data_IF_519802522390
#
_entry.id   IF_519802522390
#
_cell.length_a   1.000
_cell.length_b   1.000
_cell.length_c   1.000
_cell.angle_alpha   90.00
_cell.angle_beta   90.00
_cell.angle_gamma   90.00
#
_symmetry.space_group_name_H-M   'P 1'
#
loop_
_entity.id
_entity.type
_entity.pdbx_description
1 polymer ?
#
# COMPACT_ATOMS: atom_id res chain seq x y z
N UNK A 1 -36.07 24.23 51.76
CA UNK A 1 -35.06 24.66 50.83
C UNK A 1 -34.81 23.13 50.22
N UNK A 2 -35.54 23.14 48.61
CA UNK A 2 -34.68 22.09 48.02
C UNK A 2 -33.58 22.88 46.82
N UNK A 3 -32.35 21.70 46.75
CA UNK A 3 -31.13 22.03 45.86
C UNK A 3 -32.30 21.55 44.52
N UNK A 4 -31.72 23.25 43.68
CA UNK A 4 -32.49 22.87 42.51
C UNK A 4 -30.84 22.67 41.53
N UNK A 5 -31.06 21.27 40.95
CA UNK A 5 -29.68 20.73 40.20
C UNK A 5 -29.79 21.31 38.67
N UNK A 6 -29.18 22.01 38.37
CA UNK A 6 -29.01 22.77 37.45
C UNK A 6 -28.10 21.47 36.28
N UNK A 7 -28.81 21.50 35.14
CA UNK A 7 -28.24 20.30 34.14
C UNK A 7 -27.58 21.48 33.22
N UNK A 8 -25.96 21.12 33.53
CA UNK A 8 -25.41 21.57 32.07
C UNK A 8 -25.31 20.69 31.22
N UNK A 9 -26.24 21.02 30.04
CA UNK A 9 -26.03 20.73 28.56
C UNK A 9 -24.45 21.18 27.88
N UNK A 10 -23.88 19.95 27.64
CA UNK A 10 -22.68 20.55 26.80
C UNK A 10 -23.06 19.70 25.27
N UNK A 11 -22.84 21.01 24.64
CA UNK A 11 -23.27 21.18 22.94
C UNK A 11 -22.03 20.58 22.88
N UNK A 12 -21.38 19.41 22.02
CA UNK A 12 -21.15 19.21 21.09
C UNK A 12 -20.79 19.50 19.97
N UNK A 13 -20.43 20.91 19.23
CA UNK A 13 -19.98 20.93 18.29
C UNK A 13 -19.33 19.61 17.41
N UNK A 14 -20.08 18.98 16.72
CA UNK A 14 -19.62 18.05 15.62
C UNK A 14 -19.00 19.30 14.81
N UNK A 15 -17.46 19.88 14.87
CA UNK A 15 -16.73 20.02 13.92
C UNK A 15 -16.92 19.50 11.85
N UNK A 16 -17.29 19.82 11.25
CA UNK A 16 -17.33 19.78 9.85
C UNK A 16 -15.99 18.93 9.38
N UNK A 17 -16.14 18.49 8.73
CA UNK A 17 -14.77 17.56 8.09
C UNK A 17 -14.28 18.61 7.37
N UNK A 18 -12.83 18.65 7.55
CA UNK A 18 -12.47 20.01 6.42
C UNK A 18 -12.43 18.87 4.76
N UNK A 19 -12.99 20.01 4.07
CA UNK A 19 -13.31 19.42 2.87
C UNK A 19 -12.34 19.45 1.88
N UNK A 20 -11.96 18.17 1.42
CA UNK A 20 -10.51 17.71 0.62
C UNK A 20 -10.27 18.94 -0.26
N UNK A 21 -8.96 19.12 -0.52
CA UNK A 21 -8.78 19.88 -1.64
C UNK A 21 -8.16 19.19 -2.63
N UNK A 22 -9.21 19.37 -3.41
CA UNK A 22 -9.27 18.51 -5.10
C UNK A 22 -8.29 19.30 -6.19
N UNK A 23 -7.36 20.45 -5.63
CA UNK A 23 -7.19 21.28 -6.20
C UNK A 23 -5.64 21.41 -6.30
N UNK A 24 -4.86 20.38 -5.49
CA UNK A 24 -3.67 20.24 -4.98
C UNK A 24 -2.44 20.87 -6.26
N UNK A 25 -1.70 21.63 -5.38
CA UNK A 25 -0.40 22.27 -6.65
C UNK A 25 1.02 21.84 -6.02
N UNK A 26 1.72 21.10 -7.53
CA UNK A 26 3.34 21.20 -6.70
C UNK A 26 3.64 22.05 -5.53
N UNK A 27 3.12 23.30 -5.02
CA UNK A 27 3.45 24.04 -4.31
C UNK A 27 3.28 23.27 -2.59
N UNK A 28 1.75 22.61 -2.72
CA UNK A 28 1.07 21.84 -1.72
C UNK A 28 2.05 20.85 -1.45
N UNK A 29 2.46 20.47 -2.10
CA UNK A 29 2.95 18.60 -2.22
C UNK A 29 4.43 19.19 -1.67
N UNK A 30 4.79 20.07 -2.31
CA UNK A 30 6.93 20.13 -1.45
C UNK A 30 6.46 20.74 -0.04
N UNK A 31 5.32 22.29 0.36
CA UNK A 31 4.83 21.92 1.84
C UNK A 31 5.24 20.73 2.69
N UNK A 32 4.21 19.50 2.28
CA UNK A 32 3.84 18.73 2.68
C UNK A 32 4.98 17.52 2.66
N UNK A 33 5.81 17.47 2.17
CA UNK A 33 7.61 16.93 2.17
C UNK A 33 7.75 17.30 4.06
N UNK A 34 7.62 18.44 4.33
CA UNK A 34 7.81 19.02 5.88
C UNK A 34 6.79 18.85 7.16
N UNK A 35 5.76 19.14 6.27
CA UNK A 35 4.58 18.84 7.57
C UNK A 35 3.78 17.55 7.56
N UNK A 36 4.09 16.33 6.72
CA UNK A 36 3.47 15.39 7.10
C UNK A 36 5.07 14.18 7.55
N UNK A 37 6.31 14.86 7.14
CA UNK A 37 7.58 14.02 7.57
C UNK A 37 7.25 13.54 9.16
N UNK A 38 7.72 12.26 9.13
CA UNK A 38 8.21 11.54 10.01
C UNK A 38 9.68 11.18 10.34
N UNK A 39 10.41 12.03 9.71
CA UNK A 39 11.94 12.36 10.14
C UNK A 39 12.13 12.33 11.48
N UNK A 40 13.31 11.25 12.01
CA UNK A 40 13.85 11.34 13.28
C UNK A 40 12.43 11.09 14.28
N UNK A 41 11.24 11.28 13.90
CA UNK A 41 10.44 10.26 14.53
C UNK A 41 10.86 8.94 15.93
N UNK A 42 11.16 8.06 15.18
CA UNK A 42 12.15 6.97 15.98
C UNK A 42 13.17 6.83 15.79
N UNK A 43 14.25 8.29 15.51
CA UNK A 43 15.46 8.46 15.89
C UNK A 43 15.90 8.55 14.29
N UNK A 44 17.35 9.13 15.06
CA UNK A 44 18.25 9.56 13.12
C UNK A 44 18.37 8.72 12.40
N UNK A 45 18.92 7.61 13.36
CA UNK A 45 19.34 6.36 12.33
C UNK A 45 18.30 5.20 11.87
N UNK A 46 16.81 5.45 12.20
CA UNK A 46 15.67 4.62 11.25
C UNK A 46 15.58 4.73 10.46
N UNK A 47 15.32 3.44 9.35
CA UNK A 47 15.43 3.06 8.61
C UNK A 47 14.08 2.39 7.81
N UNK A 48 13.17 2.28 9.14
CA UNK A 48 11.87 0.96 9.10
C UNK A 48 10.26 1.87 8.81
N UNK A 49 10.88 3.57 9.30
CA UNK A 49 9.43 4.51 9.18
C UNK A 49 8.49 4.13 10.32
N UNK A 50 7.34 4.12 9.46
CA UNK A 50 5.83 4.04 9.99
C UNK A 50 5.53 2.37 10.47
N UNK A 51 6.43 1.73 9.99
CA UNK A 51 6.62 0.14 10.32
C UNK A 51 7.06 -0.45 12.04
N UNK A 52 7.50 1.54 12.43
CA UNK A 52 8.03 1.21 14.26
C UNK A 52 6.35 1.09 14.62
N UNK A 53 5.46 1.71 14.06
CA UNK A 53 3.66 1.56 14.60
C UNK A 53 3.02 0.17 14.68
N UNK A 54 3.83 -1.02 14.68
CA UNK A 54 3.41 -2.17 14.16
C UNK A 54 4.39 -2.92 15.64
N UNK A 55 3.63 -2.64 16.53
CA UNK A 55 4.15 -3.36 17.89
C UNK A 55 4.00 -4.45 18.15
N UNK A 56 4.53 -4.77 19.21
CA UNK A 56 4.59 -6.21 19.29
C UNK A 56 2.90 -6.53 20.15
N UNK A 57 1.87 -5.67 20.84
CA UNK A 57 0.67 -5.41 21.23
C UNK A 57 -0.39 -5.42 19.70
N UNK A 58 0.29 -4.36 19.19
CA UNK A 58 -0.45 -4.30 17.69
C UNK A 58 -0.71 -5.86 16.84
N UNK A 59 0.66 -6.57 16.43
CA UNK A 59 0.90 -8.03 16.19
C UNK A 59 0.20 -8.98 16.88
N UNK A 60 0.15 -8.90 18.57
CA UNK A 60 -1.14 -9.62 19.24
C UNK A 60 -2.68 -9.24 18.84
N UNK A 61 -2.90 -8.26 18.63
CA UNK A 61 -4.23 -8.15 18.33
C UNK A 61 -4.96 -8.23 16.65
N UNK A 62 -3.42 -8.81 15.97
CA UNK A 62 -3.71 -8.42 14.25
C UNK A 62 -4.25 -10.20 14.38
N UNK A 63 -3.01 -10.54 15.31
CA UNK A 63 -3.39 -12.54 15.56
C UNK A 63 -4.70 -12.70 15.80
N UNK A 64 -5.11 -12.17 16.63
CA UNK A 64 -6.58 -12.24 17.41
C UNK A 64 -7.72 -12.17 16.07
N UNK A 65 -7.15 -10.99 15.02
CA UNK A 65 -8.63 -11.50 14.16
C UNK A 65 -8.99 -12.76 13.32
N UNK A 66 -7.85 -14.01 13.68
CA UNK A 66 -7.56 -15.19 12.72
C UNK A 66 -9.02 -15.89 13.83
N UNK A 67 -9.98 -16.27 13.09
CA UNK A 67 -11.35 -16.41 13.78
C UNK A 67 -11.66 -17.75 12.71
N UNK A 68 -11.66 -18.19 11.40
CA UNK A 68 -11.88 -19.00 10.73
C UNK A 68 -10.80 -19.93 10.13
N UNK A 69 -9.25 -19.37 10.22
CA UNK A 69 -7.84 -20.00 9.82
C UNK A 69 -8.36 -19.90 7.73
N UNK A 70 -9.19 -18.85 7.59
CA UNK A 70 -8.88 -18.75 6.18
C UNK A 70 -7.97 -17.83 5.52
N UNK A 71 -6.90 -18.14 4.49
CA UNK A 71 -6.10 -17.52 4.10
C UNK A 71 -6.04 -17.44 2.57
N UNK A 72 -6.08 -16.18 2.48
CA UNK A 72 -6.14 -15.43 1.04
C UNK A 72 -4.57 -14.69 0.41
N UNK A 73 -4.43 -14.95 -0.80
CA UNK A 73 -3.27 -14.89 -1.50
C UNK A 73 -3.53 -13.45 -1.87
N UNK A 74 -3.00 -12.03 -1.83
CA UNK A 74 -2.97 -10.78 -2.50
C UNK A 74 -1.98 -10.73 -3.66
N UNK A 75 -1.63 -11.57 -4.11
CA UNK A 75 -0.68 -11.58 -4.76
C UNK A 75 -1.22 -11.91 -6.10
N UNK A 76 -0.78 -10.94 -7.79
CA UNK A 76 -1.31 -11.54 -8.77
C UNK A 76 0.11 -12.37 -9.21
N UNK A 77 -1.17 -13.40 -9.72
CA UNK A 77 -0.03 -14.76 -10.69
C UNK A 77 0.39 -13.84 -11.44
N UNK A 78 1.98 -14.69 -11.47
CA UNK A 78 3.43 -14.22 -11.95
C UNK A 78 2.76 -14.04 -14.25
N UNK A 79 2.84 -12.85 -14.38
CA UNK A 79 2.19 -12.61 -15.78
C UNK A 79 3.52 -12.63 -16.61
N UNK A 80 3.78 -14.03 -17.48
CA UNK A 80 4.64 -14.14 -18.14
C UNK A 80 5.04 -14.08 -19.49
N UNK A 81 3.74 -13.16 -20.03
CA UNK A 81 3.63 -12.82 -21.12
C UNK A 81 3.92 -11.31 -21.41
N UNK A 82 4.39 -10.12 -22.41
CA UNK A 82 4.04 -8.96 -22.43
C UNK A 82 2.46 -8.47 -22.57
N UNK A 83 2.62 -7.74 -22.19
CA UNK A 83 1.13 -6.53 -22.30
C UNK A 83 1.68 -5.36 -22.37
N UNK A 84 0.16 -4.01 -22.80
CA UNK A 84 0.39 -3.10 -22.42
C UNK A 84 0.82 -2.21 -20.91
N UNK A 85 0.56 -3.40 -20.08
CA UNK A 85 0.85 -3.41 -18.61
C UNK A 85 1.95 -3.83 -18.27
N UNK A 86 2.41 -4.75 -18.71
CA UNK A 86 3.34 -5.88 -18.58
C UNK A 86 4.91 -5.58 -19.56
N UNK A 87 5.52 -4.78 -19.79
CA UNK A 87 6.70 -4.60 -20.28
C UNK A 87 8.17 -5.04 -20.25
N UNK A 88 7.77 -6.05 -18.77
CA UNK A 88 8.87 -6.88 -18.69
C UNK A 88 8.35 -8.17 -18.02
N UNK A 89 8.16 -8.99 -18.79
CA UNK A 89 7.30 -10.41 -18.26
C UNK A 89 8.63 -10.82 -17.29
N UNK A 90 7.58 -11.79 -16.40
CA UNK A 90 8.23 -12.48 -15.02
C UNK A 90 8.72 -13.75 -16.00
N UNK A 91 10.45 -13.88 -16.13
CA UNK A 91 10.69 -14.81 -16.49
C UNK A 91 11.07 -16.12 -15.77
N UNK A 92 10.67 -17.28 -16.62
CA UNK A 92 10.23 -18.79 -16.08
C UNK A 92 11.50 -19.48 -16.84
N UNK A 93 12.13 -20.02 -16.23
CA UNK A 93 12.98 -21.12 -17.21
C UNK A 93 13.57 -22.56 -16.18
N UNK A 94 12.95 -23.30 -16.65
CA UNK A 94 13.26 -24.98 -16.26
C UNK A 94 14.61 -25.32 -16.81
N UNK A 95 15.26 -25.71 -15.81
CA UNK A 95 16.82 -25.81 -15.87
C UNK A 95 17.07 -27.37 -16.22
N UNK A 96 15.69 -28.44 -14.93
CA UNK A 96 15.83 -29.97 -14.96
C UNK A 96 14.48 -29.77 -14.95
N UNK A 97 13.43 -30.82 -15.97
CA UNK A 97 12.88 -31.68 -16.03
C UNK A 97 12.77 -33.28 -15.30
N UNK A 98 11.85 -33.52 -15.82
CA UNK A 98 10.99 -35.18 -14.99
C UNK A 98 11.54 -35.97 -16.60
N UNK A 99 11.87 -35.31 -17.65
CA UNK A 99 12.08 -35.77 -19.27
C UNK A 99 13.70 -36.02 -19.41
N UNK A 100 14.73 -34.96 -18.77
CA UNK A 100 16.12 -34.66 -18.92
C UNK A 100 16.33 -35.76 -17.80
N UNK A 101 16.75 -36.14 -16.86
CA UNK A 101 17.19 -37.15 -16.03
C UNK A 101 16.77 -38.51 -15.92
N UNK A 102 17.59 -39.57 -15.32
CA UNK A 102 17.17 -40.45 -14.20
C UNK A 102 17.10 -39.71 -12.58
N UNK A 103 16.70 -38.49 -12.45
CA UNK A 103 16.91 -37.46 -11.46
C UNK A 103 15.71 -37.59 -10.78
N UNK A 104 15.99 -37.33 -9.42
CA UNK A 104 14.73 -37.31 -8.55
C UNK A 104 14.07 -36.29 -7.99
N UNK A 105 14.43 -34.89 -9.00
CA UNK A 105 14.10 -33.60 -8.78
C UNK A 105 14.22 -32.63 -9.75
N UNK A 106 13.34 -31.70 -9.78
CA UNK A 106 13.46 -30.57 -10.79
C UNK A 106 14.23 -29.19 -10.47
N UNK A 107 14.69 -28.21 -11.40
CA UNK A 107 15.21 -27.20 -10.90
C UNK A 107 14.58 -26.17 -12.08
N UNK A 108 14.65 -24.89 -11.79
CA UNK A 108 14.15 -23.48 -12.63
C UNK A 108 14.83 -22.55 -12.15
N UNK A 109 14.53 -21.36 -13.06
CA UNK A 109 15.38 -20.28 -12.10
C UNK A 109 13.92 -19.41 -12.53
N UNK A 110 14.26 -17.90 -12.07
CA UNK A 110 13.45 -16.61 -12.01
C UNK A 110 14.22 -14.79 -12.24
N UNK A 111 13.22 -15.03 -13.16
CA UNK A 111 13.94 -13.41 -13.50
C UNK A 111 13.05 -12.19 -13.69
N UNK A 112 12.80 -11.34 -12.67
CA UNK A 112 11.91 -10.29 -12.60
C UNK A 112 12.06 -8.79 -12.23
N UNK A 113 11.79 -8.02 -13.07
CA UNK A 113 11.70 -6.45 -13.20
C UNK A 113 10.38 -6.34 -12.37
N UNK A 114 10.30 -6.21 -10.94
CA UNK A 114 9.08 -6.16 -10.21
C UNK A 114 8.38 -4.86 -10.15
N UNK A 115 9.64 -3.42 -10.28
CA UNK A 115 9.19 -2.39 -9.99
C UNK A 115 8.19 -1.87 -11.37
N UNK A 116 7.30 -1.43 -11.42
CA UNK A 116 6.46 -0.96 -12.73
C UNK A 116 4.48 -1.74 -11.97
N UNK A 117 3.83 -2.13 -12.85
CA UNK A 117 2.09 -2.18 -13.20
C UNK A 117 1.71 -3.59 -13.66
N UNK A 118 2.63 -4.77 -13.37
CA UNK A 118 2.64 -6.12 -13.65
C UNK A 118 2.71 -6.96 -12.19
N UNK A 119 3.66 -6.64 -11.86
CA UNK A 119 3.93 -7.57 -11.01
C UNK A 119 3.70 -7.52 -9.15
N UNK A 120 3.03 -8.11 -8.02
CA UNK A 120 2.99 -7.40 -7.17
C UNK A 120 4.51 -7.50 -6.53
N UNK A 121 4.37 -6.46 -5.44
CA UNK A 121 5.95 -5.42 -4.80
C UNK A 121 5.56 -5.00 -3.72
N UNK A 122 6.47 -5.03 -3.06
CA UNK A 122 7.03 -3.77 -1.86
C UNK A 122 7.66 -3.01 -1.91
N UNK A 123 7.61 -2.12 -1.44
CA UNK A 123 8.61 -0.86 -2.13
C UNK A 123 9.04 -0.52 -0.12
N UNK A 124 10.69 -0.65 -1.10
CA UNK A 124 10.86 -0.28 0.50
C UNK A 124 11.37 1.52 0.65
N UNK A 125 12.39 2.00 1.71
CA UNK A 125 11.93 3.60 1.60
C UNK A 125 13.32 4.23 1.01
N UNK A 126 14.17 3.12 0.38
CA UNK A 126 15.15 3.89 -0.53
C UNK A 126 14.67 4.21 -1.95
N UNK A 127 13.52 3.59 -2.10
CA UNK A 127 13.37 3.69 -3.88
C UNK A 127 12.57 4.65 -4.40
N UNK A 128 12.40 5.75 -3.70
CA UNK A 128 12.00 6.71 -4.41
C UNK A 128 13.01 8.14 -3.47
N UNK A 129 13.18 9.30 -4.74
CA UNK A 129 14.18 10.14 -4.13
C UNK A 129 13.21 11.97 -4.30
N UNK A 130 13.41 12.58 -3.50
CA UNK A 130 13.54 13.88 -3.71
C UNK A 130 14.38 15.12 -2.75
N UNK A 131 14.71 15.83 -4.01
CA UNK A 131 15.31 16.88 -4.05
C UNK A 131 17.29 16.30 -2.99
N UNK A 132 17.60 15.30 -3.81
CA UNK A 132 18.66 14.60 -3.20
C UNK A 132 18.64 13.58 -1.96
N UNK A 133 17.27 13.59 -1.65
CA UNK A 133 17.33 12.74 -0.32
C UNK A 133 16.58 11.43 -0.55
N UNK A 134 16.27 10.66 0.50
CA UNK A 134 15.20 8.89 1.12
C UNK A 134 14.71 9.70 2.37
N UNK A 135 13.80 8.86 2.75
CA UNK A 135 13.22 9.40 4.12
C UNK A 135 14.70 8.91 5.45
N UNK A 136 13.69 9.74 6.37
CA UNK A 136 14.95 10.31 7.06
C UNK A 136 16.08 11.49 7.02
N UNK A 137 16.28 11.43 5.85
CA UNK A 137 17.35 12.81 4.90
C UNK A 137 18.68 11.91 4.88
N UNK A 138 18.46 10.76 4.63
CA UNK A 138 19.56 9.95 3.82
C UNK A 138 19.53 10.42 2.49
N UNK A 139 21.24 10.05 2.15
CA UNK A 139 21.15 10.66 1.03
C UNK A 139 21.23 10.10 0.17
N UNK A 140 20.42 10.26 -1.58
CA UNK A 140 20.42 9.60 -2.64
C UNK A 140 21.69 8.65 -3.57
N UNK A 141 22.73 9.56 -2.70
CA UNK A 141 24.07 8.96 -3.37
C UNK A 141 24.63 7.34 -2.63
N UNK A 142 24.02 7.23 -1.74
CA UNK A 142 24.08 5.72 -1.09
C UNK A 142 23.38 4.92 -2.13
N UNK A 143 22.28 5.25 -3.23
CA UNK A 143 22.07 4.08 -3.89
C UNK A 143 22.92 4.05 -5.00
N UNK A 144 23.73 3.01 -5.20
CA UNK A 144 24.78 2.90 -5.79
C UNK A 144 24.31 1.70 -7.34
N UNK A 145 25.06 1.09 -7.83
CA UNK A 145 25.40 0.03 -8.52
C UNK A 145 25.32 -1.27 -7.58
N UNK A 146 25.76 -0.85 -6.43
CA UNK A 146 26.12 -2.34 -5.57
C UNK A 146 24.72 -2.72 -4.36
N UNK A 147 23.83 -1.44 -4.77
CA UNK A 147 22.36 -1.69 -4.03
C UNK A 147 22.49 -0.01 -3.18
N UNK A 148 21.33 -0.09 -2.19
CA UNK A 148 21.45 1.15 -1.53
C UNK A 148 21.80 0.30 0.20
N UNK A 149 22.31 1.24 0.64
CA UNK A 149 23.67 1.24 1.84
C UNK A 149 22.68 1.58 3.02
N UNK A 150 21.44 2.76 2.45
CA UNK A 150 20.35 2.94 3.79
C UNK A 150 18.39 2.68 2.96
N UNK A 151 17.78 2.50 3.67
CA UNK A 151 16.06 2.34 3.61
C UNK A 151 16.35 1.20 2.90
N UNK A 152 17.09 0.24 2.65
CA UNK A 152 17.11 -1.00 1.88
C UNK A 152 15.96 -2.26 2.53
N UNK A 153 15.10 -3.22 1.23
CA UNK A 153 14.50 -3.94 1.64
C UNK A 153 14.81 -5.10 2.96
N UNK A 154 16.01 -4.98 3.11
CA UNK A 154 16.52 -5.99 3.80
C UNK A 154 16.16 -5.56 5.44
N UNK A 155 15.66 -4.45 5.95
CA UNK A 155 15.27 -3.54 7.21
C UNK A 155 13.89 -3.87 7.48
N UNK A 156 13.43 -5.28 6.46
CA UNK A 156 12.20 -5.71 6.76
C UNK A 156 12.29 -6.80 6.89
N UNK A 157 13.50 -7.46 6.93
CA UNK A 157 13.42 -9.18 7.13
C UNK A 157 12.95 -9.81 7.82
N UNK A 158 12.45 -9.43 9.25
CA UNK A 158 12.01 -10.03 10.14
C UNK A 158 10.23 -9.77 9.58
N UNK A 159 9.48 -9.81 8.68
CA UNK A 159 8.46 -9.75 8.05
C UNK A 159 7.61 -8.82 8.47
N UNK A 160 6.57 -8.53 7.92
CA UNK A 160 4.81 -7.73 8.06
C UNK A 160 4.00 -8.45 8.78
N UNK A 161 3.78 -8.51 9.87
CA UNK A 161 2.95 -8.83 10.63
C UNK A 161 1.87 -7.97 11.48
N UNK A 162 0.53 -7.75 10.81
CA UNK A 162 -0.17 -6.20 11.32
C UNK A 162 -1.59 -6.73 10.72
N UNK A 163 -2.66 -6.01 11.80
CA UNK A 163 -4.01 -5.93 10.74
C UNK A 163 -4.14 -4.90 9.91
N UNK A 164 -4.47 -5.85 8.93
CA UNK A 164 -5.25 -5.53 7.17
C UNK A 164 -6.67 -4.98 7.49
N UNK A 165 -6.67 -3.67 6.62
CA UNK A 165 -7.63 -3.62 6.27
C UNK A 165 -8.18 -2.99 4.68
N UNK A 166 -9.12 -3.80 4.08
CA UNK A 166 -9.67 -3.45 2.87
C UNK A 166 -10.44 -2.50 2.83
N UNK A 167 -9.89 -1.56 1.85
CA UNK A 167 -11.01 -0.28 1.39
C UNK A 167 -11.20 -1.27 0.29
N UNK A 168 -12.16 -1.33 -0.47
CA UNK A 168 -13.44 -1.41 -1.41
C UNK A 168 -14.44 -0.11 -2.61
N UNK A 169 -13.46 0.57 -3.35
CA UNK A 169 -14.27 2.01 -3.69
C UNK A 169 -15.26 1.51 -4.88
N UNK A 170 -14.86 0.32 -5.82
CA UNK A 170 -16.31 -0.03 -6.47
C UNK A 170 -17.59 -0.39 -5.91
N UNK A 171 -17.11 -1.10 -4.31
CA UNK A 171 -18.84 -1.94 -4.06
C UNK A 171 -18.51 -0.47 -3.05
N UNK A 172 -18.13 0.33 -2.82
CA UNK A 172 -18.64 1.65 -2.14
C UNK A 172 -19.53 2.05 -2.98
N UNK A 173 -18.97 2.11 -4.01
CA UNK A 173 -20.22 3.01 -5.47
C UNK A 173 -21.13 2.48 -6.07
N UNK A 174 -21.32 0.99 -6.03
CA UNK A 174 -21.90 -0.01 -6.62
C UNK A 174 -21.43 -0.30 -8.17
N UNK A 175 -20.22 0.06 -8.85
CA UNK A 175 -19.80 -0.51 -9.63
C UNK A 175 -18.78 -1.55 -9.21
N UNK A 176 -18.62 -2.59 -11.17
CA UNK A 176 -17.53 -3.54 -11.02
C UNK A 176 -16.00 -3.43 -10.85
N UNK A 177 -15.52 -1.86 -11.26
CA UNK A 177 -14.15 -1.91 -11.07
C UNK A 177 -14.39 0.12 -11.64
N UNK A 178 -13.39 1.07 -11.43
CA UNK A 178 -12.82 1.86 -11.15
C UNK A 178 -12.80 2.00 -12.68
N UNK A 179 -12.50 3.24 -13.90
CA UNK A 179 -12.46 3.45 -14.91
C UNK A 179 -10.70 4.10 -14.53
N UNK A 180 -10.15 3.88 -15.32
CA UNK A 180 -8.46 4.31 -15.26
C UNK A 180 -8.87 6.01 -14.86
N UNK A 181 -7.87 6.53 -14.25
CA UNK A 181 -7.24 8.30 -14.04
C UNK A 181 -8.70 8.42 -12.99
N UNK A 182 -9.57 7.28 -12.46
CA UNK A 182 -10.13 7.78 -11.45
C UNK A 182 -10.21 7.98 -10.08
N UNK A 183 -9.73 9.42 -9.52
CA UNK A 183 -8.98 9.50 -8.13
C UNK A 183 -10.23 8.95 -6.96
N UNK A 184 -9.45 8.76 -6.02
CA UNK A 184 -10.02 8.41 -4.90
C UNK A 184 -9.52 9.65 -3.58
N UNK A 185 -10.91 10.20 -2.60
CA UNK A 185 -10.53 10.85 -2.05
C UNK A 185 -10.81 10.66 -0.71
N UNK A 186 -10.07 11.81 0.20
CA UNK A 186 -10.39 11.12 1.64
C UNK A 186 -11.91 11.30 1.81
N UNK A 187 -13.25 11.98 1.16
CA UNK A 187 -14.46 11.94 1.41
C UNK A 187 -14.55 10.28 1.22
N UNK A 188 -14.23 9.54 0.25
CA UNK A 188 -14.40 8.37 -0.21
C UNK A 188 -13.88 6.86 0.78
N UNK A 189 -12.66 7.31 1.33
CA UNK A 189 -12.06 6.56 2.67
C UNK A 189 -13.17 6.63 3.70
N UNK A 190 -13.69 7.87 4.02
CA UNK A 190 -14.33 8.19 5.45
C UNK A 190 -15.69 7.89 5.08
N UNK A 191 -16.62 7.45 3.71
CA UNK A 191 -17.58 6.97 3.61
C UNK A 191 -17.56 5.24 3.67
N UNK A 192 -16.29 5.11 3.38
CA UNK A 192 -15.89 4.27 3.33
C UNK A 192 -15.70 2.81 4.53
N UNK A 193 -14.80 3.70 5.71
CA UNK A 193 -14.76 3.43 7.35
C UNK A 193 -16.24 3.37 7.66
N UNK A 194 -17.25 4.46 7.49
CA UNK A 194 -18.69 4.37 7.74
C UNK A 194 -19.39 2.96 7.55
N UNK A 195 -19.77 3.12 5.81
CA UNK A 195 -20.04 1.16 5.05
C UNK A 195 -19.42 0.38 6.17
N UNK A 196 -18.61 0.10 6.27
CA UNK A 196 -17.54 -0.98 6.26
C UNK A 196 -17.60 -1.34 7.92
N UNK A 197 -17.92 -0.34 8.54
CA UNK A 197 -17.69 -0.66 10.18
C UNK A 197 -16.51 -0.07 10.85
N UNK A 198 -16.00 0.12 10.13
CA UNK A 198 -14.32 -0.21 10.48
C UNK A 198 -13.45 0.95 10.91
N UNK A 199 -12.61 1.23 12.00
CA UNK A 199 -12.03 2.54 11.94
C UNK A 199 -10.20 1.74 11.97
N UNK A 200 -10.07 2.95 10.85
CA UNK A 200 -8.94 2.55 11.08
C UNK A 200 -7.87 3.58 11.57
N UNK A 201 -6.50 3.04 11.78
CA UNK A 201 -6.21 3.46 13.11
C UNK A 201 -4.35 2.81 12.93
N UNK A 202 -3.55 3.23 14.37
CA UNK A 202 -1.79 3.23 13.81
C UNK A 202 -1.80 2.13 14.18
N UNK A 203 -0.93 1.66 13.42
CA UNK A 203 0.14 0.15 12.59
C UNK A 203 -0.84 -0.52 11.74
N UNK A 204 -2.14 0.22 11.09
CA UNK A 204 -3.07 -0.49 10.61
C UNK A 204 -2.24 -0.41 8.56
N UNK A 205 -2.40 -1.80 8.19
CA UNK A 205 -1.97 -1.60 6.53
C UNK A 205 -3.25 -1.48 5.75
N UNK A 206 -3.21 -0.32 4.78
CA UNK A 206 -4.43 -0.13 4.54
C UNK A 206 -4.33 -0.35 3.01
N UNK A 207 -5.46 -1.61 2.01
CA UNK A 207 -5.14 -1.92 0.90
C UNK A 207 -6.29 -1.31 0.12
N UNK A 208 -6.28 -0.13 -0.57
CA UNK A 208 -7.24 0.22 -1.92
C UNK A 208 -7.46 -0.97 -2.93
N UNK A 209 -8.49 -0.94 -3.28
CA UNK A 209 -9.52 -2.07 -4.29
C UNK A 209 -10.10 -0.84 -5.37
N UNK A 210 -9.21 -0.74 -5.99
CA UNK A 210 -9.68 -0.07 -7.30
C UNK A 210 -10.77 -1.07 -8.49
N UNK A 211 -10.29 -2.24 -8.11
CA UNK A 211 -11.07 -3.30 -9.18
C UNK A 211 -10.27 -3.51 -10.73
N UNK A 212 -8.78 -2.62 -10.55
CA UNK A 212 -8.32 -3.08 -12.00
C UNK A 212 -8.04 -4.23 -12.14
N UNK A 213 -8.10 -5.18 -11.70
CA UNK A 213 -7.75 -6.57 -12.14
C UNK A 213 -9.24 -7.52 -12.83
N UNK A 214 -10.40 -6.69 -12.18
CA UNK A 214 -11.62 -7.32 -13.03
C UNK A 214 -11.85 -6.21 -14.11
N UNK A 215 -11.42 -4.88 -14.12
CA UNK A 215 -11.15 -4.10 -15.05
C UNK A 215 -10.34 -4.95 -16.29
N UNK A 216 -9.43 -5.30 -16.01
CA UNK A 216 -8.33 -5.76 -17.43
C UNK A 216 -9.00 -7.02 -17.90
N UNK A 217 -9.35 -8.16 -16.84
CA UNK A 217 -10.52 -9.31 -17.33
C UNK A 217 -11.57 -8.81 -18.52
N UNK A 218 -12.15 -8.06 -18.03
CA UNK A 218 -13.56 -7.44 -19.19
C UNK A 218 -12.85 -6.60 -19.98
N UNK A 219 -12.16 -5.87 -20.00
CA UNK A 219 -11.37 -4.71 -21.16
C UNK A 219 -10.03 -5.68 -21.71
N UNK A 220 -9.50 -6.00 -21.25
CA UNK A 220 -8.13 -6.44 -21.89
C UNK A 220 -6.90 -5.59 -20.91
N UNK A 221 -5.92 -5.51 -21.16
CA UNK A 221 -4.87 -4.66 -20.67
C UNK A 221 -4.39 -3.39 -21.58
N UNK A 222 -4.43 -2.39 -20.42
CA UNK A 222 -4.37 -1.07 -21.03
C UNK A 222 -2.83 -0.64 -20.62
N UNK A 223 -1.99 0.57 -20.79
CA UNK A 223 -1.39 1.54 -20.60
C UNK A 223 -1.56 1.97 -19.11
N UNK A 224 -1.25 1.25 -17.67
CA UNK A 224 -1.50 1.38 -15.98
C UNK A 224 -0.45 2.44 -16.10
N UNK A 225 0.86 2.87 -16.75
CA UNK A 225 1.38 3.83 -15.81
C UNK A 225 0.98 5.24 -16.34
N UNK A 226 0.27 5.29 -17.48
CA UNK A 226 -0.59 6.41 -18.06
C UNK A 226 -1.38 6.29 -17.24
N UNK A 227 -2.32 5.65 -17.13
CA UNK A 227 -3.71 5.75 -16.55
C UNK A 227 -4.00 4.92 -15.74
N UNK A 228 -4.19 5.41 -14.15
CA UNK A 228 -4.73 3.99 -13.06
C UNK A 228 -5.66 5.01 -12.53
N UNK A 229 -6.45 4.27 -11.88
CA UNK A 229 -7.58 4.98 -10.46
C UNK A 229 -6.29 4.90 -9.46
N UNK A 230 -6.71 5.10 -8.52
CA UNK A 230 -5.81 5.31 -7.41
C UNK A 230 -6.03 6.26 -6.39
N UNK A 231 -5.50 6.52 -5.30
CA UNK A 231 -5.07 8.20 -4.22
C UNK A 231 -4.76 9.08 -4.91
N UNK A 232 -5.62 10.05 -4.02
CA UNK A 232 -5.12 11.43 -4.60
C UNK A 232 -4.23 11.54 -3.78
N UNK A 233 -3.96 13.27 -4.19
CA UNK A 233 -2.25 13.27 -3.00
C UNK A 233 -3.25 13.79 -2.07
N UNK A 234 -4.36 14.24 -1.45
CA UNK A 234 -5.48 14.42 -0.42
C UNK A 234 -5.31 13.61 0.92
N UNK A 235 -4.98 12.16 0.01
CA UNK A 235 -5.52 11.10 1.04
C UNK A 235 -4.09 10.85 1.85
N UNK A 236 -3.25 11.66 1.35
CA UNK A 236 -1.96 11.53 2.41
C UNK A 236 -1.98 11.78 3.83
N UNK A 237 -2.75 13.11 3.72
CA UNK A 237 -2.37 13.68 5.22
C UNK A 237 -3.65 12.73 5.97
N UNK A 238 -4.89 12.20 5.34
CA UNK A 238 -5.80 11.32 6.30
C UNK A 238 -5.44 10.60 6.40
N UNK A 239 -4.40 9.89 6.18
CA UNK A 239 -3.74 8.28 6.35
C UNK A 239 -2.75 8.64 7.21
N UNK A 240 -1.97 10.07 6.78
CA UNK A 240 -1.05 10.58 7.91
C UNK A 240 -1.40 10.31 9.32
N UNK A 241 -3.27 10.88 9.63
CA UNK A 241 -3.95 11.20 11.16
C UNK A 241 -3.96 10.36 11.41
N UNK A 242 -4.00 9.30 11.05
CA UNK A 242 -4.25 7.33 11.65
C UNK A 242 -3.11 6.95 11.79
N UNK A 243 -2.22 7.39 11.12
CA UNK A 243 -1.01 6.62 11.26
C UNK A 243 -0.64 5.35 11.01
N UNK A 244 -1.07 5.19 9.78
CA UNK A 244 -1.24 3.75 8.88
C UNK A 244 0.32 3.47 9.18
N UNK A 245 0.69 2.45 8.96
CA UNK A 245 1.89 1.49 9.05
C UNK A 245 2.41 1.47 7.41
N UNK A 246 1.14 0.84 6.67
CA UNK A 246 1.72 0.91 5.36
C UNK A 246 0.72 1.00 4.37
N UNK A 247 0.51 1.00 3.66
CA UNK A 247 -0.44 1.30 2.24
C UNK A 247 -0.38 0.40 0.95
N UNK A 248 -1.75 -0.53 0.62
CA UNK A 248 -1.06 -1.24 -0.67
C UNK A 248 -2.37 -0.84 -1.90
N UNK A 249 -2.11 -1.07 -2.92
CA UNK A 249 -3.53 -0.79 -3.92
C UNK A 249 -3.06 -2.31 -5.11
N UNK A 250 -4.16 -2.28 -6.05
CA UNK A 250 -4.39 -2.99 -7.11
C UNK A 250 -3.74 -2.44 -8.28
N UNK A 251 -3.18 -1.28 -8.06
CA UNK A 251 -2.06 -0.56 -8.80
C UNK A 251 -0.70 -0.21 -8.39
N UNK A 252 -0.49 1.16 -8.99
CA UNK A 252 0.97 1.86 -8.23
C UNK A 252 0.31 2.93 -7.11
N UNK A 253 -0.74 2.13 -6.37
CA UNK A 253 -1.37 3.49 -5.76
C UNK A 253 -1.54 4.66 -5.83
N UNK A 254 -0.90 5.50 -6.61
CA UNK A 254 -1.35 7.04 -7.35
C UNK A 254 -2.36 6.82 -8.20
N UNK A 255 -3.35 7.87 -8.25
CA UNK A 255 -3.87 8.02 -9.57
C UNK A 255 -2.70 8.44 -10.55
N UNK A 256 -3.60 7.74 -11.56
CA UNK A 256 -2.33 8.51 -12.83
C UNK A 256 -3.49 9.09 -14.30
N UNK A 257 -3.09 10.24 -14.42
CA UNK A 257 -2.33 11.04 -14.08
C UNK A 257 -2.39 11.53 -12.56
N UNK A 258 -1.43 12.08 -12.06
CA UNK A 258 -1.77 12.48 -10.37
C UNK A 258 -2.65 13.38 -10.26
N UNK A 259 -3.16 14.14 -11.32
CA UNK A 259 -3.79 15.43 -11.26
C UNK A 259 -3.00 16.82 -10.38
N UNK A 260 -1.70 16.91 -9.69
CA UNK A 260 -1.30 17.78 -9.63
C UNK A 260 0.32 18.07 -10.64
N UNK A 261 0.02 19.11 -11.18
CA UNK A 261 0.64 19.55 -12.42
C UNK A 261 2.26 19.50 -11.78
N UNK A 262 3.47 19.30 -12.82
CA UNK A 262 4.25 19.01 -12.01
C UNK A 262 5.33 18.32 -11.10
N UNK A 263 4.10 16.50 -10.83
CA UNK A 263 4.50 16.25 -9.40
C UNK A 263 3.86 14.34 -10.17
N UNK A 264 4.69 13.53 -10.60
CA UNK A 264 4.07 12.48 -11.20
C UNK A 264 3.25 11.53 -10.23
N UNK A 265 4.30 11.52 -8.81
CA UNK A 265 3.62 10.17 -8.17
C UNK A 265 3.73 10.59 -6.88
N UNK A 266 2.64 11.60 -6.26
CA UNK A 266 2.79 12.77 -5.21
C UNK A 266 2.85 11.77 -4.22
N UNK A 267 1.67 10.11 -3.92
CA UNK A 267 1.66 9.91 -3.01
C UNK A 267 2.55 8.49 -2.88
N UNK A 268 3.67 8.39 -3.59
CA UNK A 268 4.51 7.74 -3.46
C UNK A 268 5.92 8.30 -3.26
N UNK A 269 6.12 9.74 -3.35
CA UNK A 269 6.78 10.40 -2.98
C UNK A 269 6.75 10.97 -1.41
N UNK A 270 5.53 11.21 -0.81
CA UNK A 270 4.75 11.55 0.65
C UNK A 270 4.93 10.74 1.29
N UNK A 271 4.53 9.13 0.75
CA UNK A 271 4.64 8.04 1.72
C UNK A 271 6.44 7.57 1.94
N UNK A 272 7.35 7.69 0.67
CA UNK A 272 7.94 6.89 0.91
C UNK A 272 9.79 7.34 1.78
N UNK A 273 9.33 8.75 1.55
CA UNK A 273 10.26 9.64 1.39
C UNK A 273 10.03 10.90 2.80
N UNK A 274 8.78 11.55 2.71
CA UNK A 274 8.30 12.34 3.93
C UNK A 274 8.22 11.16 4.99
N UNK A 275 6.94 10.34 5.21
CA UNK A 275 6.22 9.80 6.19
C UNK A 275 7.17 8.65 6.37
N UNK A 276 7.93 7.73 5.55
CA UNK A 276 8.46 6.62 5.67
C UNK A 276 7.28 5.60 5.75
N UNK A 277 6.88 5.15 4.82
CA UNK A 277 5.46 4.65 4.72
C UNK A 277 5.62 3.74 3.72
N UNK A 278 6.25 2.42 3.64
CA UNK A 278 6.36 1.28 2.84
C UNK A 278 5.23 1.40 1.92
N UNK A 279 5.17 0.63 0.39
CA UNK A 279 3.76 0.64 -0.15
C UNK A 279 4.25 -0.81 -0.84
N UNK A 280 2.88 -1.80 -0.92
CA UNK A 280 2.38 -2.78 -1.54
C UNK A 280 1.94 -2.36 -2.94
N UNK A 281 2.55 -2.24 -3.83
CA UNK A 281 2.04 -1.97 -5.54
C UNK A 281 1.28 -3.45 -6.09
N UNK A 282 0.61 -3.60 -6.83
CA UNK A 282 0.02 -4.40 -8.08
C UNK A 282 -0.48 -5.65 -7.19
N UNK A 283 -1.40 -5.65 -5.76
CA UNK A 283 -1.90 -6.61 -5.19
C UNK A 283 -2.88 -7.10 -6.23
N UNK A 284 -3.50 -8.07 -5.57
CA UNK A 284 -4.82 -8.76 -6.27
C UNK A 284 -5.51 -8.91 -5.10
N UNK A 285 -6.98 -7.91 -5.12
CA UNK A 285 -7.55 -7.73 -4.27
C UNK A 285 -9.18 -8.05 -4.48
N UNK A 286 -9.17 -9.31 -5.58
CA UNK A 286 -10.30 -9.18 -6.56
C UNK A 286 -10.82 -10.62 -5.09
N UNK A 287 -10.19 -11.46 -4.78
CA UNK A 287 -10.19 -12.42 -3.88
C UNK A 287 -10.44 -12.60 -2.68
N UNK A 288 -9.99 -11.50 -2.18
CA UNK A 288 -9.69 -10.50 -1.00
C UNK A 288 -11.42 -9.89 -0.36
N UNK A 289 -11.68 -8.80 -1.85
CA UNK A 289 -12.60 -8.53 -1.64
C UNK A 289 -13.93 -9.51 -1.72
N UNK A 290 -14.51 -10.16 -2.35
CA UNK A 290 -15.50 -11.35 -2.50
C UNK A 290 -15.44 -11.73 -0.92
N UNK A 291 -14.36 -12.47 -0.22
CA UNK A 291 -14.00 -12.86 1.01
C UNK A 291 -14.60 -12.04 1.95
N UNK A 292 -14.13 -11.02 2.01
CA UNK A 292 -14.54 -9.65 2.94
C UNK A 292 -16.06 -9.54 2.59
N UNK A 293 -16.73 -9.34 1.60
CA UNK A 293 -17.92 -9.02 1.38
C UNK A 293 -18.78 -10.53 2.03
N UNK A 294 -18.60 -11.69 1.69
CA UNK A 294 -19.40 -12.95 2.41
C UNK A 294 -19.49 -12.90 4.02
N UNK A 295 -18.26 -12.10 4.12
CA UNK A 295 -18.27 -12.33 5.99
C UNK A 295 -18.61 -10.78 6.19
N UNK A 296 -19.09 -10.00 5.46
CA UNK A 296 -19.34 -8.39 6.00
C UNK A 296 -18.20 -7.90 7.11
N UNK A 297 -17.04 -8.11 6.64
CA UNK A 297 -15.57 -8.07 7.76
C UNK A 297 -14.46 -7.85 6.47
N UNK A 298 -14.31 -6.68 6.97
CA UNK A 298 -12.97 -5.71 6.37
C UNK A 298 -11.89 -5.60 6.88
N UNK A 299 -11.71 -6.38 7.65
CA UNK A 299 -10.33 -6.15 8.34
C UNK A 299 -9.79 -8.00 8.75
N UNK A 300 -8.37 -8.17 9.11
CA UNK A 300 -7.73 -9.58 8.62
C UNK A 300 -6.90 -9.35 9.51
N UNK A 301 -6.71 -10.44 9.65
CA UNK A 301 -4.61 -10.68 9.75
C UNK A 301 -3.53 -10.56 8.71
N UNK A 302 -2.95 -9.70 8.62
CA UNK A 302 -2.32 -9.52 7.05
C UNK A 302 -0.77 -10.18 7.60
N UNK A 303 0.13 -10.56 6.61
CA UNK A 303 1.30 -11.40 6.75
C UNK A 303 2.32 -10.91 5.60
N UNK A 304 3.45 -10.52 5.31
CA UNK A 304 4.28 -10.44 4.30
C UNK A 304 5.53 -10.88 4.82
N UNK A 305 6.11 -11.47 3.54
CA UNK A 305 7.68 -11.51 4.22
C UNK A 305 8.41 -11.11 2.72
N UNK A 306 9.23 -9.71 2.85
CA UNK A 306 9.56 -9.41 1.38
C UNK A 306 11.69 -10.62 1.37
N UNK A 307 11.65 -10.69 0.42
CA UNK A 307 13.06 -11.15 -0.10
C UNK A 307 14.19 -10.58 0.52
N UNK A 308 15.20 -10.54 1.77
CA UNK A 308 15.95 -9.72 2.17
C UNK A 308 16.95 -9.59 1.40
N UNK A 309 16.83 -8.99 -0.25
CA UNK A 309 18.19 -8.70 -0.70
C UNK A 309 19.20 -7.85 -0.49
N UNK A 310 20.05 -8.13 -0.28
CA UNK A 310 20.98 -6.91 0.48
C UNK A 310 21.18 -5.96 -0.57
N UNK A 311 20.68 -4.35 -0.08
CA UNK A 311 21.05 -3.31 -1.03
C UNK A 311 19.34 -3.23 -1.86
N UNK A 312 18.71 -4.11 -2.02
CA UNK A 312 17.54 -4.48 -2.60
C UNK A 312 16.47 -3.22 -2.33
N UNK A 313 15.85 -2.29 -3.40
CA UNK A 313 15.36 -1.27 -2.95
C UNK A 313 13.34 -1.60 -3.25
N UNK A 314 13.79 -2.86 -3.34
CA UNK A 314 12.18 -3.48 -2.86
C UNK A 314 11.72 -4.84 -3.10
N UNK A 315 11.18 -5.44 -3.17
CA UNK A 315 10.31 -7.17 -3.18
C UNK A 315 9.45 -7.54 -3.75
N UNK A 316 9.73 -8.24 -5.06
CA UNK A 316 8.38 -9.30 -5.03
C UNK A 316 8.28 -10.20 -3.90
N UNK A 317 6.87 -10.80 -3.81
CA UNK A 317 5.96 -11.15 -2.69
C UNK A 317 4.66 -11.46 -3.13
N UNK A 318 4.65 -12.18 -1.69
CA UNK A 318 2.83 -12.44 -1.40
C UNK A 318 2.59 -12.39 -0.30
N UNK A 319 1.57 -11.24 0.01
CA UNK A 319 0.95 -10.64 0.70
C UNK A 319 0.05 -11.96 1.24
N UNK A 320 -0.14 -12.36 2.51
CA UNK A 320 -1.57 -12.98 2.84
C UNK A 320 -2.61 -12.44 3.61
N UNK A 321 -3.56 -12.48 3.34
CA UNK A 321 -4.68 -12.22 4.59
C UNK A 321 -5.30 -13.14 5.06
N UNK A 322 -5.39 -13.32 6.26
CA UNK A 322 -6.18 -14.93 7.30
C UNK A 322 -6.97 -14.15 8.05
N UNK A 323 -8.64 -14.95 7.79
CA UNK A 323 -10.14 -14.43 8.59
C UNK A 323 -9.68 -15.57 9.99
#
# INVERSE_FOLDING_TARGET
MKPTVLLALALLAAGAAPVADHNLTKADIDRWMTELSNWNRWGKDDQIGTVNLITPAKRKQAAALVHEGVSISLARETEIAPAADNSSPFGHKMLWTGKNTPGQFSLDEYTVSYHGYAHTHMDALCHMFYQGKMYNGYSQQTVTDKGAAKDAITNFKDGIMSRGILIDIPLLKGVAYLEPSTPVYPEDLEAWEKKAGVKIGSGDIVFLRTGRWARRAAKGPWDASAHSAGFYASCAKWLKQRDVAMVGSDAASDVMPSMVEGVAQPIHQLFLIAMGTPIFDNCDLEAISKAAAQRNRWEFLLTASPIPVTGGTGSPLNPIATF
#
